data_IF_154798571122
#
_entry.id   IF_154798571122
#
_cell.length_a   1.000
_cell.length_b   1.000
_cell.length_c   1.000
_cell.angle_alpha   90.00
_cell.angle_beta   90.00
_cell.angle_gamma   90.00
#
_symmetry.space_group_name_H-M   'P 1'
#
loop_
_entity.id
_entity.type
_entity.pdbx_description
1 polymer ?
#
# COMPACT_ATOMS: atom_id res chain seq x y z
N UNK A 1 -3.80 -50.13 4.36
CA UNK A 1 -2.24 -50.46 3.70
C UNK A 1 -2.05 -49.48 2.17
N UNK A 2 -3.16 -50.07 0.97
CA UNK A 2 -3.31 -49.86 0.04
C UNK A 2 -3.90 -48.27 -0.14
N UNK A 3 -4.68 -47.61 0.10
CA UNK A 3 -5.00 -46.07 0.30
C UNK A 3 -4.23 -45.38 1.07
N UNK A 4 -3.32 -45.95 1.50
CA UNK A 4 -2.26 -44.83 2.96
C UNK A 4 -0.96 -44.61 1.97
N UNK A 5 -0.46 -45.92 1.02
CA UNK A 5 0.39 -46.45 -0.17
C UNK A 5 -0.08 -45.11 -1.18
N UNK A 6 -1.33 -45.16 -1.68
CA UNK A 6 -1.47 -43.75 -2.79
C UNK A 6 -1.70 -42.78 -2.04
N UNK A 7 -2.02 -42.31 -1.14
CA UNK A 7 -1.73 -41.22 -0.47
C UNK A 7 -0.36 -40.57 0.04
N UNK A 8 0.30 -41.22 0.29
CA UNK A 8 1.68 -40.79 0.23
C UNK A 8 2.34 -40.65 -1.34
N UNK A 9 2.20 -41.81 -2.17
CA UNK A 9 2.57 -41.05 -3.45
C UNK A 9 2.53 -40.01 -4.10
N UNK A 10 0.46 -39.25 -3.54
CA UNK A 10 0.29 -38.14 -4.17
C UNK A 10 0.59 -36.93 -3.42
N UNK A 11 1.12 -37.30 -2.28
CA UNK A 11 1.47 -36.34 -1.36
C UNK A 11 3.50 -35.61 -1.71
N UNK A 12 3.60 -36.58 -2.44
CA UNK A 12 5.09 -36.91 -2.49
C UNK A 12 4.98 -35.78 -4.00
N UNK A 13 4.10 -36.31 -4.94
CA UNK A 13 3.59 -35.58 -5.88
C UNK A 13 3.54 -34.30 -5.87
N UNK A 14 2.56 -33.82 -4.96
CA UNK A 14 2.07 -32.54 -4.77
C UNK A 14 3.31 -31.72 -4.15
N UNK A 15 4.27 -32.21 -3.49
CA UNK A 15 5.48 -31.91 -2.89
C UNK A 15 6.09 -31.21 -4.05
N UNK A 16 6.65 -32.11 -5.06
CA UNK A 16 8.12 -31.68 -5.72
C UNK A 16 6.87 -30.87 -7.22
N UNK A 17 5.60 -30.68 -6.97
CA UNK A 17 5.13 -30.06 -8.00
C UNK A 17 4.50 -28.65 -6.82
N UNK A 18 4.23 -27.99 -5.88
CA UNK A 18 4.09 -27.26 -4.94
C UNK A 18 2.70 -27.66 -5.68
N UNK A 19 1.80 -28.45 -5.12
CA UNK A 19 0.64 -28.44 -4.69
C UNK A 19 0.30 -29.02 -3.88
N UNK A 20 0.36 -28.53 -2.52
CA UNK A 20 0.22 -28.66 -1.03
C UNK A 20 -1.36 -28.37 -0.74
N UNK A 21 -1.66 -27.01 -1.09
CA UNK A 21 -2.99 -26.88 -0.68
C UNK A 21 -4.04 -28.01 -1.47
N UNK A 22 -3.85 -28.19 -2.32
CA UNK A 22 -4.42 -28.94 -3.79
C UNK A 22 -4.95 -30.59 -3.08
N UNK A 23 -3.47 -31.17 -2.71
CA UNK A 23 -3.56 -32.46 -1.89
C UNK A 23 -3.97 -32.19 -0.54
N UNK A 24 -4.03 -31.29 0.27
CA UNK A 24 -4.42 -31.41 1.73
C UNK A 24 -6.10 -31.04 1.77
N UNK A 25 -6.59 -30.46 0.96
CA UNK A 25 -8.32 -30.55 0.53
C UNK A 25 -9.01 -31.72 0.00
N UNK A 26 -8.04 -32.49 -0.96
CA UNK A 26 -8.30 -33.55 -1.31
C UNK A 26 -9.19 -34.57 -0.65
N UNK A 27 -9.22 -35.12 0.30
CA UNK A 27 -9.95 -36.29 1.40
C UNK A 27 -11.13 -35.23 1.72
N UNK A 28 -11.60 -34.14 1.93
CA UNK A 28 -12.78 -33.76 2.08
C UNK A 28 -13.09 -33.50 0.69
N UNK A 29 -12.97 -32.87 -0.28
CA UNK A 29 -13.65 -32.49 -1.29
C UNK A 29 -13.69 -34.23 -2.15
N UNK A 30 -12.66 -35.08 -1.81
CA UNK A 30 -13.56 -36.63 -2.07
C UNK A 30 -14.65 -37.03 -1.88
N UNK A 31 -14.86 -36.83 -0.60
CA UNK A 31 -16.40 -36.64 0.36
C UNK A 31 -17.38 -36.16 -0.29
N UNK A 32 -17.28 -34.80 -1.01
CA UNK A 32 -18.24 -34.05 -1.12
C UNK A 32 -18.78 -34.19 -2.69
N UNK A 33 -17.10 -35.15 -3.47
CA UNK A 33 -17.84 -35.41 -4.62
C UNK A 33 -18.77 -37.34 -5.26
N UNK A 34 -18.60 -37.77 -3.88
CA UNK A 34 -19.24 -38.93 -3.91
C UNK A 34 -20.33 -38.13 -3.47
N UNK A 35 -20.69 -37.13 -2.33
CA UNK A 35 -22.19 -36.73 -1.96
C UNK A 35 -23.23 -35.87 -3.04
N UNK A 36 -22.35 -35.22 -3.60
CA UNK A 36 -22.96 -34.62 -4.75
C UNK A 36 -22.72 -35.09 -6.05
N UNK A 37 -22.72 -36.20 -6.49
CA UNK A 37 -22.52 -37.13 -7.85
C UNK A 37 -21.57 -36.44 -8.74
N UNK A 38 -20.30 -35.59 -8.24
CA UNK A 38 -19.68 -34.85 -9.16
C UNK A 38 -18.80 -35.80 -10.34
N UNK A 39 -18.47 -35.00 -11.12
CA UNK A 39 -17.62 -35.81 -12.32
C UNK A 39 -16.70 -36.10 -12.07
N UNK A 40 -15.61 -36.76 -12.72
CA UNK A 40 -14.34 -36.80 -12.59
C UNK A 40 -13.59 -35.14 -12.91
N UNK A 41 -13.75 -33.89 -13.87
CA UNK A 41 -13.71 -33.22 -13.87
C UNK A 41 -14.15 -32.17 -13.39
N UNK A 42 -15.01 -31.99 -12.58
CA UNK A 42 -15.86 -31.66 -11.56
C UNK A 42 -14.66 -31.26 -10.68
N UNK A 43 -14.82 -32.79 -10.22
CA UNK A 43 -13.55 -33.27 -9.02
C UNK A 43 -12.19 -32.79 -9.15
N UNK A 44 -11.68 -32.68 -10.41
CA UNK A 44 -10.31 -32.27 -10.36
C UNK A 44 -10.45 -30.38 -10.53
N UNK A 45 -11.22 -29.69 -11.20
CA UNK A 45 -11.37 -28.28 -11.21
C UNK A 45 -11.89 -27.68 -9.59
N UNK A 46 -12.14 -28.42 -8.87
CA UNK A 46 -12.67 -27.67 -7.36
C UNK A 46 -11.18 -28.39 -6.71
N UNK A 47 -10.10 -29.27 -6.92
CA UNK A 47 -8.84 -29.08 -6.65
C UNK A 47 -8.37 -28.11 -7.42
N UNK A 48 -7.75 -27.93 -8.13
CA UNK A 48 -7.19 -26.68 -8.90
C UNK A 48 -7.70 -25.04 -8.14
N UNK A 49 -9.04 -25.55 -7.69
CA UNK A 49 -9.18 -23.71 -7.44
C UNK A 49 -8.71 -23.41 -6.07
N UNK A 50 -8.84 -24.86 -5.15
CA UNK A 50 -8.57 -25.02 -4.03
C UNK A 50 -6.30 -24.42 -3.68
N UNK A 51 -6.30 -25.06 -5.06
CA UNK A 51 -4.58 -24.70 -4.76
C UNK A 51 -4.20 -22.93 -5.17
N UNK A 52 -5.53 -22.54 -5.94
CA UNK A 52 -4.93 -21.27 -6.57
C UNK A 52 -5.82 -20.50 -5.75
N UNK A 53 -6.82 -20.73 -5.13
CA UNK A 53 -7.20 -19.87 -4.08
C UNK A 53 -5.90 -19.94 -2.61
N UNK A 54 -5.44 -20.91 -2.54
CA UNK A 54 -4.25 -21.01 -0.94
C UNK A 54 -3.23 -20.00 -1.76
N UNK A 55 -2.65 -20.42 -2.91
CA UNK A 55 -1.61 -19.39 -3.62
C UNK A 55 -1.83 -18.00 -3.37
N UNK A 56 -3.41 -17.37 -4.11
CA UNK A 56 -3.92 -16.06 -4.25
C UNK A 56 -3.86 -15.30 -2.60
N UNK A 57 -3.64 -16.51 -1.56
CA UNK A 57 -3.83 -16.06 -0.04
C UNK A 57 -2.16 -15.80 0.92
N UNK A 58 -1.33 -16.92 0.34
CA UNK A 58 -0.15 -16.80 0.35
C UNK A 58 0.55 -15.86 -0.48
N UNK A 59 0.37 -15.42 -1.86
CA UNK A 59 0.88 -14.20 -2.10
C UNK A 59 0.24 -12.93 -1.40
N UNK A 60 -1.00 -12.85 -1.01
CA UNK A 60 -1.55 -11.63 -0.63
C UNK A 60 -0.74 -11.62 0.97
N UNK A 61 -0.81 -12.50 1.38
CA UNK A 61 -0.17 -12.70 2.96
C UNK A 61 1.28 -11.76 3.02
N UNK A 62 2.02 -12.30 2.07
CA UNK A 62 3.63 -12.13 1.51
C UNK A 62 3.64 -10.55 1.15
N UNK A 63 2.76 -10.03 0.18
CA UNK A 63 2.79 -8.77 -0.28
C UNK A 63 2.62 -7.92 0.62
N UNK A 64 1.42 -7.74 1.40
CA UNK A 64 0.98 -7.28 2.99
C UNK A 64 2.34 -7.14 3.59
N UNK A 65 2.84 -8.35 4.23
CA UNK A 65 4.35 -8.03 4.87
C UNK A 65 4.95 -7.19 4.09
N UNK A 66 5.75 -7.70 3.11
CA UNK A 66 6.11 -6.25 2.39
C UNK A 66 6.20 -4.82 2.04
N UNK A 67 5.21 -5.05 2.48
CA UNK A 67 4.03 -3.48 2.15
C UNK A 67 4.81 -2.70 3.10
N UNK A 68 5.01 -3.22 4.70
CA UNK A 68 5.44 -2.84 5.95
C UNK A 68 4.63 -1.50 6.37
N UNK A 69 3.16 -1.71 5.96
CA UNK A 69 2.25 -0.69 6.78
C UNK A 69 2.41 -0.79 8.46
N UNK A 70 2.08 0.40 8.64
CA UNK A 70 2.24 0.48 10.45
C UNK A 70 1.53 -0.10 10.94
N UNK A 71 0.51 -0.51 9.81
CA UNK A 71 -1.02 -1.03 10.38
C UNK A 71 -2.02 -1.28 9.13
N UNK A 72 -2.62 -2.22 9.21
CA UNK A 72 -3.55 -2.86 7.88
C UNK A 72 -4.97 -1.52 8.63
N UNK A 73 -5.54 -0.43 7.50
CA UNK A 73 -6.27 0.08 7.59
C UNK A 73 -6.96 -0.40 6.24
N UNK A 74 -8.66 -0.30 6.36
CA UNK A 74 -9.24 -0.40 4.87
C UNK A 74 -10.27 1.07 4.97
N UNK A 75 -10.87 1.04 3.78
CA UNK A 75 -11.92 2.27 3.44
C UNK A 75 -13.07 2.16 4.20
N UNK A 76 -13.74 0.90 4.77
CA UNK A 76 -14.69 0.52 5.75
C UNK A 76 -14.27 1.30 7.05
N UNK A 77 -13.45 0.95 7.48
CA UNK A 77 -12.86 1.60 9.11
C UNK A 77 -12.98 3.08 8.38
N UNK A 78 -12.83 3.74 7.46
CA UNK A 78 -12.51 5.36 7.50
C UNK A 78 -14.14 5.58 7.58
N UNK A 79 -13.69 7.33 8.66
CA UNK A 79 -15.19 7.84 8.65
C UNK A 79 -15.91 8.61 8.10
N UNK A 80 -16.57 8.62 6.85
CA UNK A 80 -16.96 9.89 6.04
C UNK A 80 -17.74 10.49 6.75
N UNK A 81 -18.46 9.92 7.58
CA UNK A 81 -19.46 10.53 8.75
C UNK A 81 -18.64 11.92 9.34
N UNK A 82 -17.65 11.97 9.75
CA UNK A 82 -16.59 12.59 10.29
C UNK A 82 -15.85 13.25 10.09
N UNK A 83 -15.58 12.80 8.58
CA UNK A 83 -14.76 13.37 7.79
C UNK A 83 -15.29 14.45 6.42
N UNK A 84 -16.25 15.04 6.59
CA UNK A 84 -17.02 15.77 5.76
C UNK A 84 -16.62 16.68 4.91
N UNK A 85 -14.96 16.89 5.08
CA UNK A 85 -14.36 17.83 4.35
C UNK A 85 -13.76 16.56 3.14
N UNK A 86 -13.69 15.47 3.40
CA UNK A 86 -13.06 14.52 2.37
C UNK A 86 -13.96 13.77 0.93
N UNK A 87 -13.16 14.42 0.04
CA UNK A 87 -13.99 14.15 -1.12
C UNK A 87 -14.30 12.63 -1.40
N UNK A 88 -15.49 11.70 -0.77
CA UNK A 88 -15.87 10.66 -1.13
C UNK A 88 -16.21 10.02 -2.49
N UNK A 89 -16.83 10.93 -3.21
CA UNK A 89 -16.87 10.42 -4.87
C UNK A 89 -15.50 10.47 -5.19
N UNK A 90 -14.80 11.13 -5.32
CA UNK A 90 -13.35 11.30 -5.68
C UNK A 90 -12.48 9.91 -5.24
N UNK A 91 -12.49 9.58 -3.76
CA UNK A 91 -11.48 8.49 -3.33
C UNK A 91 -12.57 7.66 -3.36
N UNK A 92 -13.42 7.14 -3.64
CA UNK A 92 -14.27 5.93 -4.04
C UNK A 92 -13.82 5.47 -5.54
N UNK A 93 -14.01 6.29 -6.50
CA UNK A 93 -13.29 6.56 -7.80
C UNK A 93 -11.85 5.93 -7.69
N UNK A 94 -11.26 6.30 -6.87
CA UNK A 94 -9.62 5.96 -6.63
C UNK A 94 -9.22 4.24 -6.07
N UNK A 95 -10.40 3.69 -5.48
CA UNK A 95 -10.54 2.72 -5.07
C UNK A 95 -10.68 1.77 -6.21
N UNK A 96 -10.69 1.86 -7.42
CA UNK A 96 -10.74 1.13 -8.79
C UNK A 96 -9.22 0.68 -8.90
N UNK A 97 -8.12 1.25 -8.64
CA UNK A 97 -6.72 1.50 -8.65
C UNK A 97 -6.38 1.67 -9.99
N UNK A 98 -7.34 2.32 -10.80
CA UNK A 98 -6.76 2.43 -12.10
C UNK A 98 -5.83 3.14 -12.63
N UNK A 99 -5.63 4.56 -11.25
CA UNK A 99 -4.64 5.22 -11.22
C UNK A 99 -2.84 4.42 -11.10
N UNK A 100 -3.12 3.24 -10.78
CA UNK A 100 -1.62 2.48 -10.70
C UNK A 100 -1.42 2.10 -12.56
N UNK A 101 -2.32 1.56 -13.25
CA UNK A 101 -2.28 0.85 -14.26
C UNK A 101 -1.80 2.39 -15.11
N UNK A 102 -2.29 3.43 -15.11
CA UNK A 102 -2.22 4.94 -16.18
C UNK A 102 -0.46 5.65 -15.22
N UNK A 103 -0.04 4.71 -13.71
CA UNK A 103 1.23 5.46 -13.60
C UNK A 103 1.11 7.04 -13.21
N UNK A 104 -0.15 6.99 -12.45
CA UNK A 104 -0.27 8.35 -12.35
C UNK A 104 -0.32 8.55 -10.63
N UNK A 105 0.48 9.71 -10.24
CA UNK A 105 0.20 9.91 -8.35
C UNK A 105 -1.57 10.18 -7.74
N UNK A 106 -1.38 9.97 -5.98
CA UNK A 106 -2.27 10.53 -5.48
C UNK A 106 -1.52 11.99 -4.42
N UNK A 107 -1.76 12.92 -4.70
CA UNK A 107 -1.63 13.88 -3.61
C UNK A 107 -2.60 13.88 -2.59
N UNK A 108 -2.74 13.73 -1.15
CA UNK A 108 -3.29 13.90 0.01
C UNK A 108 -2.79 14.74 0.83
N UNK A 109 -4.05 15.86 0.98
CA UNK A 109 -3.51 17.25 1.37
C UNK A 109 -4.56 17.52 2.16
N UNK A 110 -3.58 18.05 3.61
CA UNK A 110 -4.88 18.45 5.09
C UNK A 110 -4.19 18.39 6.01
N UNK A 111 -4.76 19.10 7.04
CA UNK A 111 -4.37 19.06 8.64
C UNK A 111 -3.77 17.64 9.18
N UNK A 112 -3.00 17.51 10.20
CA UNK A 112 -2.65 16.75 10.84
C UNK A 112 -3.99 15.98 11.66
N UNK A 113 -3.85 14.42 11.49
CA UNK A 113 -5.49 14.18 12.27
C UNK A 113 -6.29 13.65 11.35
N UNK A 114 -6.33 14.31 10.26
CA UNK A 114 -7.77 14.51 9.04
C UNK A 114 -8.50 12.77 8.15
N UNK A 115 -6.81 11.68 8.71
CA UNK A 115 -6.52 10.54 7.83
C UNK A 115 -6.28 10.12 6.73
N UNK A 116 -5.04 11.08 6.08
CA UNK A 116 -4.43 10.60 5.19
C UNK A 116 -3.68 9.61 5.43
N UNK A 117 -2.96 9.43 6.14
CA UNK A 117 -2.07 8.16 6.07
C UNK A 117 -3.04 6.78 6.41
N UNK A 118 -4.07 6.82 7.32
CA UNK A 118 -5.80 5.82 6.68
C UNK A 118 -5.69 5.79 5.30
N UNK A 119 -5.94 6.55 4.53
CA UNK A 119 -6.70 6.35 3.41
C UNK A 119 -5.59 5.90 2.45
N UNK A 120 -4.48 6.33 2.42
CA UNK A 120 -2.92 5.89 2.09
C UNK A 120 -2.97 4.39 1.95
N UNK A 121 -2.80 4.11 3.22
CA UNK A 121 -3.11 2.39 3.62
C UNK A 121 -3.86 1.83 3.07
N UNK A 122 -5.21 2.51 3.28
CA UNK A 122 -6.39 2.00 2.82
C UNK A 122 -6.33 1.49 1.04
N UNK A 123 -5.64 2.12 0.38
CA UNK A 123 -5.61 2.69 -0.85
C UNK A 123 -4.60 1.36 -1.50
N UNK A 124 -3.29 1.28 -0.76
CA UNK A 124 -2.41 0.17 -0.34
C UNK A 124 -2.58 -0.84 -0.24
N UNK A 125 -3.58 -1.29 0.66
CA UNK A 125 -4.18 -2.85 1.11
C UNK A 125 -5.18 -3.10 -0.35
N UNK A 126 -5.71 -2.03 -0.81
CA UNK A 126 -7.12 -2.87 -1.83
C UNK A 126 -5.60 -2.67 -2.89
N UNK A 127 -4.71 -2.61 -3.27
CA UNK A 127 -3.52 -3.04 -3.93
C UNK A 127 -3.08 -4.18 -3.98
N UNK A 128 -2.22 -4.33 -2.65
CA UNK A 128 -2.11 -5.93 -2.57
C UNK A 128 -2.75 -7.09 -2.49
N UNK A 129 -4.03 -6.37 -2.15
CA UNK A 129 -5.36 -7.61 -2.30
C UNK A 129 -5.51 -7.81 -3.67
N UNK A 130 -5.37 -6.76 -4.46
CA UNK A 130 -5.50 -7.33 -6.30
C UNK A 130 -4.00 -7.58 -6.88
N UNK A 131 -3.62 -8.43 -5.59
CA UNK A 131 -1.72 -8.75 -6.09
C UNK A 131 -0.41 -7.78 -6.60
N UNK A 132 -0.60 -6.70 -6.23
CA UNK A 132 0.06 -5.52 -6.56
C UNK A 132 1.30 -5.23 -5.37
N UNK A 133 2.35 -5.26 -5.93
CA UNK A 133 3.35 -5.11 -5.06
C UNK A 133 3.30 -3.45 -5.02
N UNK A 134 3.52 -3.55 -3.45
CA UNK A 134 3.12 -1.73 -2.53
C UNK A 134 4.06 -1.88 -1.69
N UNK A 135 4.93 -0.41 -1.85
CA UNK A 135 5.42 -0.16 -0.46
C UNK A 135 5.16 0.84 0.44
N UNK A 136 5.03 0.99 1.87
CA UNK A 136 4.67 1.75 2.41
C UNK A 136 5.91 2.27 3.23
N UNK A 137 6.15 3.62 3.04
CA UNK A 137 7.24 4.52 4.23
C UNK A 137 6.84 5.73 4.38
N UNK A 138 7.52 6.12 5.58
CA UNK A 138 7.79 7.74 5.74
C UNK A 138 8.67 8.31 4.90
N UNK A 139 8.97 9.61 4.52
CA UNK A 139 9.56 10.63 3.90
C UNK A 139 10.77 10.33 4.71
N UNK A 140 10.82 11.07 6.19
CA UNK A 140 12.07 10.48 7.05
C UNK A 140 12.75 9.39 6.98
N UNK A 141 12.29 8.22 6.94
CA UNK A 141 12.85 7.13 6.99
C UNK A 141 13.81 6.38 5.53
N UNK A 142 12.55 7.11 4.60
CA UNK A 142 13.09 6.65 2.96
C UNK A 142 14.74 6.94 2.41
N UNK A 143 14.74 8.55 3.21
CA UNK A 143 15.74 9.77 2.72
C UNK A 143 16.78 8.94 3.93
N UNK A 144 16.65 8.89 5.53
CA UNK A 144 17.44 7.97 6.16
C UNK A 144 18.12 6.69 5.57
N UNK A 145 17.01 5.59 5.24
CA UNK A 145 17.55 4.66 4.20
C UNK A 145 18.26 4.99 3.07
N UNK A 146 17.84 5.93 2.48
CA UNK A 146 19.12 5.90 1.03
C UNK A 146 20.43 6.62 1.31
N UNK A 147 20.22 7.68 1.91
CA UNK A 147 21.78 8.44 2.59
C UNK A 147 22.99 7.35 3.43
N UNK A 148 21.98 6.50 4.20
CA UNK A 148 22.69 4.84 4.95
C UNK A 148 23.05 3.76 3.87
N UNK A 149 22.49 3.83 3.09
CA UNK A 149 23.04 2.64 1.42
C UNK A 149 23.94 3.70 0.49
N UNK A 150 23.41 5.19 0.38
CA UNK A 150 24.68 5.52 -0.25
C UNK A 150 25.84 5.88 0.12
N UNK A 151 25.82 5.97 1.33
CA UNK A 151 27.35 6.03 2.60
C UNK A 151 27.82 4.48 2.07
N UNK A 152 27.03 3.21 2.57
CA UNK A 152 27.98 2.29 2.46
C UNK A 152 27.36 1.40 0.76
N UNK A 153 27.83 2.02 0.01
CA UNK A 153 27.87 2.15 -1.84
C UNK A 153 26.76 1.06 -1.86
N UNK A 154 25.89 0.29 -1.26
CA UNK A 154 24.67 -0.01 -1.98
C UNK A 154 23.13 1.04 -2.39
N UNK A 155 23.47 1.53 -2.91
CA UNK A 155 22.35 2.82 -3.18
C UNK A 155 21.55 2.40 -4.22
N UNK A 156 22.11 1.71 -5.45
CA UNK A 156 21.37 1.37 -6.60
C UNK A 156 20.76 -0.03 -6.60
N UNK A 157 21.55 -0.27 -5.27
CA UNK A 157 20.50 -2.10 -5.14
C UNK A 157 19.03 -1.95 -4.61
N UNK A 158 19.02 -0.71 -3.39
CA UNK A 158 18.47 -0.05 -2.20
C UNK A 158 17.09 0.36 -3.16
N UNK A 159 17.86 1.33 -4.04
CA UNK A 159 17.13 2.01 -5.16
C UNK A 159 15.65 1.37 -5.94
N UNK A 160 17.02 0.19 -6.60
CA UNK A 160 16.12 -0.69 -7.35
C UNK A 160 14.84 -1.71 -6.61
N UNK A 161 15.60 -2.12 -5.41
CA UNK A 161 14.08 -3.28 -5.03
C UNK A 161 13.75 -2.09 -3.78
N UNK A 162 13.64 -1.02 -3.33
CA UNK A 162 12.86 -0.32 -2.22
C UNK A 162 12.20 0.45 -3.05
N UNK A 163 12.67 1.29 -4.19
CA UNK A 163 12.24 2.23 -4.51
C UNK A 163 11.80 1.74 -5.93
N UNK A 164 12.24 1.30 -6.79
CA UNK A 164 11.33 1.28 -8.59
C UNK A 164 10.86 -0.43 -8.30
N UNK A 165 11.41 -1.12 -8.07
CA UNK A 165 10.59 -2.60 -7.71
C UNK A 165 8.95 -2.57 -7.59
N UNK A 166 8.41 -2.11 -6.53
CA UNK A 166 7.05 -1.92 -5.69
C UNK A 166 6.52 -0.75 -7.01
N UNK A 167 5.04 -1.54 -7.81
CA UNK A 167 3.89 -0.88 -8.49
C UNK A 167 3.53 0.59 -8.12
N UNK A 168 3.39 0.03 -6.32
CA UNK A 168 2.68 1.71 -6.06
C UNK A 168 3.68 1.83 -4.69
N UNK A 169 4.45 2.97 -4.63
CA UNK A 169 4.60 3.37 -3.73
C UNK A 169 4.48 4.76 -2.21
N UNK A 170 3.89 4.25 -1.35
CA UNK A 170 3.57 5.28 -0.62
C UNK A 170 4.35 5.78 0.36
N UNK A 171 4.49 6.78 0.31
CA UNK A 171 5.46 8.10 0.81
C UNK A 171 4.44 9.14 1.99
N UNK A 172 4.63 8.72 3.31
CA UNK A 172 3.57 9.16 4.13
C UNK A 172 4.72 10.66 4.51
N UNK A 173 4.06 11.28 5.67
CA UNK A 173 4.19 12.65 6.13
C UNK A 173 5.53 13.51 5.55
N UNK A 174 5.26 13.78 4.15
CA UNK A 174 6.08 14.65 3.09
C UNK A 174 5.68 16.11 3.76
N UNK A 175 6.84 16.64 3.84
CA UNK A 175 6.80 18.24 4.84
C UNK A 175 6.28 18.32 6.02
N UNK A 176 6.33 17.10 6.62
CA UNK A 176 6.32 17.15 8.38
C UNK A 176 7.99 17.87 8.32
N UNK A 177 8.94 17.48 8.11
CA UNK A 177 10.24 18.22 8.95
C UNK A 177 10.46 18.51 7.54
N UNK A 178 11.73 19.94 7.64
CA UNK A 178 12.26 19.83 6.83
C UNK A 178 13.53 19.13 6.35
N UNK A 179 13.91 19.02 5.13
CA UNK A 179 15.24 18.34 4.50
C UNK A 179 16.57 18.68 4.59
N UNK A 180 17.31 18.20 4.31
CA UNK A 180 18.98 19.13 4.50
C UNK A 180 18.87 18.97 2.34
N UNK A 181 20.12 19.73 2.28
CA UNK A 181 20.20 19.74 0.58
C UNK A 181 20.25 18.54 0.13
N UNK A 182 21.00 17.53 0.57
CA UNK A 182 21.92 16.24 0.28
C UNK A 182 20.14 15.85 0.17
N UNK A 183 19.42 15.70 1.68
CA UNK A 183 17.96 14.66 1.17
C UNK A 183 17.01 15.45 0.55
N UNK A 184 17.15 16.37 0.51
CA UNK A 184 16.14 17.52 -1.28
C UNK A 184 16.83 16.63 -2.11
N UNK A 185 17.40 16.30 -2.57
CA UNK A 185 18.50 16.29 -3.74
C UNK A 185 18.01 14.38 -4.10
N UNK A 186 18.04 13.56 -2.42
CA UNK A 186 17.94 11.89 -3.08
C UNK A 186 16.27 12.23 -2.97
N UNK A 187 15.56 12.61 -2.27
CA UNK A 187 13.60 12.71 -2.65
C UNK A 187 13.49 13.03 -4.16
N UNK A 188 13.94 14.18 -4.80
CA UNK A 188 14.10 14.49 -5.95
C UNK A 188 14.21 13.70 -7.10
N UNK A 189 15.20 12.61 -6.99
CA UNK A 189 15.85 11.17 -7.48
C UNK A 189 14.71 10.39 -7.32
N UNK A 190 14.10 9.92 -5.92
CA UNK A 190 13.44 9.34 -6.36
C UNK A 190 12.05 9.56 -6.98
N UNK A 191 11.46 10.54 -6.98
CA UNK A 191 10.47 11.45 -8.00
C UNK A 191 10.59 11.14 -9.37
N UNK A 192 11.91 11.79 -10.13
CA UNK A 192 12.39 11.39 -11.28
C UNK A 192 12.97 10.14 -11.48
N UNK A 193 12.97 9.08 -10.62
CA UNK A 193 13.13 7.67 -10.88
C UNK A 193 11.36 7.05 -11.18
N UNK A 194 10.51 7.76 -10.72
CA UNK A 194 9.07 6.96 -10.70
C UNK A 194 8.56 7.85 -11.95
N UNK A 195 8.75 8.79 -11.67
CA UNK A 195 8.02 9.60 -13.23
C UNK A 195 7.45 8.94 -14.35
N UNK A 196 6.48 8.52 -14.40
CA UNK A 196 5.53 8.03 -15.52
C UNK A 196 5.98 6.42 -15.45
N UNK A 197 6.54 5.92 -14.52
CA UNK A 197 7.04 4.46 -14.87
C UNK A 197 6.05 3.96 -13.16
N UNK A 198 5.83 4.44 -12.31
CA UNK A 198 5.26 3.68 -11.71
C UNK A 198 4.56 4.59 -10.96
N UNK A 199 3.35 4.32 -10.35
CA UNK A 199 2.58 5.34 -9.06
C UNK A 199 2.94 5.51 -7.92
N UNK A 200 2.71 6.61 -7.18
CA UNK A 200 2.80 6.63 -5.89
C UNK A 200 1.43 7.66 -5.25
N UNK A 201 1.49 7.29 -4.06
CA UNK A 201 0.88 8.03 -3.21
C UNK A 201 1.93 8.94 -2.20
N UNK A 202 1.24 10.27 -2.12
CA UNK A 202 2.13 10.94 -0.89
C UNK A 202 1.23 11.66 0.14
N UNK A 203 1.42 12.02 1.23
CA UNK A 203 0.99 12.93 2.17
C UNK A 203 1.18 13.94 2.48
N UNK A 204 0.73 14.88 2.90
CA UNK A 204 1.26 16.33 3.30
C UNK A 204 0.13 16.92 4.31
N UNK A 205 0.87 17.30 5.17
CA UNK A 205 0.03 18.49 5.72
C UNK A 205 0.23 20.00 5.30
N UNK A 206 1.66 19.83 4.19
CA UNK A 206 1.39 21.26 3.91
C UNK A 206 0.94 21.97 2.49
N UNK A 207 0.18 22.75 2.14
CA UNK A 207 0.17 23.04 1.18
C UNK A 207 0.92 23.20 -0.43
N UNK A 208 1.01 22.92 -0.90
CA UNK A 208 2.00 22.99 -2.37
C UNK A 208 2.89 24.39 -1.86
N UNK A 209 2.51 25.58 -2.43
CA UNK A 209 3.00 26.64 -1.67
C UNK A 209 4.40 26.91 -0.55
N UNK A 210 4.39 25.89 0.30
CA UNK A 210 5.31 26.05 1.04
C UNK A 210 5.79 24.61 1.42
N UNK A 211 6.17 24.03 0.22
CA UNK A 211 6.98 22.61 -0.05
C UNK A 211 8.61 23.23 -0.11
N UNK A 212 8.37 24.51 -0.68
CA UNK A 212 9.82 25.17 -0.95
C UNK A 212 10.42 24.93 0.47
N UNK A 213 9.87 25.30 1.73
CA UNK A 213 10.44 25.48 3.13
C UNK A 213 11.47 24.01 3.67
N UNK A 214 10.44 22.86 3.17
CA UNK A 214 10.64 21.65 3.11
C UNK A 214 12.03 21.02 2.73
N UNK A 215 12.34 21.57 0.92
CA UNK A 215 13.28 21.08 0.22
C UNK A 215 14.30 22.20 0.21
N UNK A 216 14.85 22.53 1.66
CA UNK A 216 16.04 23.17 1.91
C UNK A 216 16.04 24.79 1.45
N UNK A 217 14.58 25.30 1.02
CA UNK A 217 14.73 26.86 0.53
C UNK A 217 15.13 26.74 -0.92
N UNK A 218 15.04 25.42 -1.54
CA UNK A 218 15.42 25.52 -2.78
C UNK A 218 14.13 25.39 -4.38
N UNK A 219 13.87 26.40 -4.16
CA UNK A 219 12.61 27.05 -5.24
C UNK A 219 12.72 25.92 -6.54
N UNK A 220 13.74 26.23 -6.92
CA UNK A 220 13.87 25.52 -8.71
C UNK A 220 13.80 24.15 -8.34
N UNK A 221 14.43 23.00 -7.50
CA UNK A 221 14.54 21.81 -7.03
C UNK A 221 13.08 21.41 -6.91
N UNK A 222 12.28 22.59 -5.73
CA UNK A 222 10.90 22.06 -5.23
C UNK A 222 9.70 21.95 -6.43
N UNK A 223 10.29 23.11 -7.84
CA UNK A 223 9.39 23.29 -8.97
C UNK A 223 9.20 22.41 -9.61
N UNK A 224 10.76 21.95 -9.99
CA UNK A 224 11.29 20.68 -10.58
C UNK A 224 10.43 19.46 -10.30
N UNK A 225 10.07 19.30 -9.00
CA UNK A 225 9.96 18.11 -8.31
C UNK A 225 8.54 17.86 -8.12
N UNK A 226 7.63 19.31 -8.24
CA UNK A 226 6.58 19.74 -8.20
C UNK A 226 5.45 19.12 -9.55
N UNK A 227 5.88 19.84 -10.72
CA UNK A 227 5.88 19.90 -11.81
C UNK A 227 5.76 18.11 -11.85
N UNK A 228 6.62 17.18 -11.71
CA UNK A 228 6.98 15.71 -11.72
C UNK A 228 5.91 14.93 -11.19
N UNK A 229 5.16 15.35 -9.74
CA UNK A 229 4.85 14.78 -8.84
C UNK A 229 3.03 15.02 -9.74
N UNK A 230 2.86 16.50 -10.01
CA UNK A 230 1.72 16.34 -10.54
C UNK A 230 1.00 16.69 -11.81
N UNK A 231 1.95 15.95 -12.79
CA UNK A 231 1.93 16.46 -14.25
C UNK A 231 0.77 15.46 -14.58
N UNK A 232 0.56 14.30 -14.09
CA UNK A 232 -0.54 12.99 -13.71
C UNK A 232 -0.91 12.66 -12.48
N UNK A 233 -1.60 13.49 -11.82
CA UNK A 233 -1.89 13.17 -10.44
C UNK A 233 -3.59 13.57 -10.19
N UNK A 234 -3.93 13.00 -8.97
CA UNK A 234 -5.36 12.99 -8.43
C UNK A 234 -4.41 13.40 -6.79
N UNK A 235 -5.26 15.24 -6.92
CA UNK A 235 -4.54 15.63 -5.38
C UNK A 235 -6.27 15.61 -5.03
N UNK A 236 -5.91 14.73 -3.96
CA UNK A 236 -6.89 15.01 -2.99
C UNK A 236 -7.06 16.08 -1.90
N UNK A 237 -7.59 16.94 -1.28
CA UNK A 237 -7.68 18.02 -0.48
C UNK A 237 -8.74 17.39 0.55
N UNK A 238 -8.17 17.22 1.71
CA UNK A 238 -8.84 16.87 3.32
C UNK A 238 -9.44 18.05 4.24
N UNK A 239 -10.55 17.88 4.34
CA UNK A 239 -10.37 19.50 5.50
C UNK A 239 -11.45 18.64 6.29
N UNK A 240 -11.13 19.25 7.61
CA UNK A 240 -11.79 18.99 9.28
C UNK A 240 -10.85 19.24 10.28
N UNK A 241 -11.17 18.68 11.09
CA UNK A 241 -10.64 18.24 12.66
C UNK A 241 -10.07 17.36 12.42
N UNK A 242 -8.87 17.11 13.69
CA UNK A 242 -8.25 15.70 13.99
C UNK A 242 -9.10 15.46 14.21
N UNK A 243 -8.96 13.86 13.94
CA UNK A 243 -10.06 12.53 14.34
C UNK A 243 -9.65 12.51 15.78
N UNK A 244 -7.94 12.28 15.69
CA UNK A 244 -7.49 11.74 17.46
C UNK A 244 -7.41 12.31 18.25
N UNK A 245 -7.83 13.95 17.93
CA UNK A 245 -7.89 14.55 19.25
C UNK A 245 -9.21 14.79 19.70
N UNK A 246 -10.80 14.48 18.64
CA UNK A 246 -11.83 14.55 19.32
C UNK A 246 -12.03 13.00 19.77
N UNK A 247 -11.87 12.04 19.68
CA UNK A 247 -11.94 10.65 20.02
C UNK A 247 -11.28 11.21 21.99
N UNK A 248 -9.72 11.34 21.97
CA UNK A 248 -9.06 12.19 23.24
C UNK A 248 -10.10 12.85 24.23
N UNK A 249 -10.47 14.01 23.09
CA UNK A 249 -12.02 14.88 24.03
C UNK A 249 -13.10 14.26 24.04
N UNK A 250 -13.60 13.27 23.42
CA UNK A 250 -14.30 12.69 23.80
C UNK A 250 -14.20 11.58 25.07
N UNK A 251 -13.15 10.88 25.20
CA UNK A 251 -12.77 10.11 26.16
C UNK A 251 -12.40 11.22 27.79
N UNK A 252 -12.31 12.18 27.74
CA UNK A 252 -11.78 13.31 28.80
C UNK A 252 -10.73 13.40 29.13
N UNK A 253 -9.74 12.71 27.75
CA UNK A 253 -8.33 13.18 28.22
C UNK A 253 -7.84 14.63 27.52
N UNK A 254 -8.38 15.24 27.19
CA UNK A 254 -7.99 16.50 26.54
C UNK A 254 -9.53 17.31 26.54
N UNK A 255 -8.69 18.72 27.35
CA UNK A 255 -9.82 19.85 27.63
C UNK A 255 -11.31 20.30 26.18
N UNK A 256 -12.23 20.40 26.26
CA UNK A 256 -12.56 20.91 24.78
C UNK A 256 -12.71 22.02 25.02
N UNK A 257 -12.25 22.38 23.29
CA UNK A 257 -11.81 23.45 22.55
C UNK A 257 -13.42 24.19 23.00
N UNK A 258 -13.18 25.40 23.65
CA UNK A 258 -14.21 26.58 23.58
C UNK A 258 -14.32 27.19 22.49
N UNK A 259 -15.51 26.67 21.86
CA UNK A 259 -16.44 27.62 20.47
C UNK A 259 -16.36 28.89 20.69
N UNK A 260 -15.42 29.99 20.26
CA UNK A 260 -15.17 31.39 19.98
C UNK A 260 -15.85 31.75 18.83
#
# INVERSE_FOLDING_TARGET
MMMELQHQRLMALAGQLQLESLISAAPALSQQAVDQEWSYMDFLEHLLHEEKLARHQRKQAMYTRMAAFPAVKTFEEYDFTFATGAPQKQLQSLRSLSFIERNENIVLLGPSGVGKTHLAIAMGYEAVRAGIKVRFTTAADLLLQLSTEQRQGRYKTTLQRGVMAPRLLIIDETGYLPFSQEEAKLFFQVIAKRYEKSAMILTSNLPFGQWDQTFAGDAALTSAMLDRILHHSHVVQIKGESYRLRQKRKAGVIAEANPE
#
